data_IF_203405392350
#
_entry.id   IF_203405392350
#
_cell.length_a   1.000
_cell.length_b   1.000
_cell.length_c   1.000
_cell.angle_alpha   90.00
_cell.angle_beta   90.00
_cell.angle_gamma   90.00
#
_symmetry.space_group_name_H-M   'P 1'
#
loop_
_entity.id
_entity.type
_entity.pdbx_description
1 polymer ?
#
# COMPACT_ATOMS: atom_id res chain seq x y z
N UNK A 1 5.87 22.12 -10.95
CA UNK A 1 6.15 20.74 -10.69
C UNK A 1 6.80 19.45 -11.50
N UNK A 2 7.91 19.08 -11.34
CA UNK A 2 8.41 18.29 -12.55
C UNK A 2 7.16 16.74 -13.28
N UNK A 3 6.66 16.41 -11.80
CA UNK A 3 6.01 15.08 -12.13
C UNK A 3 4.37 15.76 -11.85
N UNK A 4 3.51 16.25 -11.05
CA UNK A 4 2.76 16.93 -10.93
C UNK A 4 1.76 16.52 -10.13
N UNK A 5 0.35 15.98 -10.80
CA UNK A 5 -0.34 15.09 -10.10
C UNK A 5 0.02 13.60 -9.75
N UNK A 6 0.11 12.64 -8.81
CA UNK A 6 0.07 11.35 -8.14
C UNK A 6 -0.59 11.20 -8.41
N UNK A 7 -1.57 9.81 -8.93
CA UNK A 7 -3.11 9.44 -8.78
C UNK A 7 -3.10 8.28 -8.52
N UNK A 8 -3.89 7.44 -8.19
CA UNK A 8 -4.20 6.19 -7.40
C UNK A 8 -5.33 4.96 -8.15
N UNK A 9 -4.62 3.97 -8.82
CA UNK A 9 -5.87 3.67 -9.36
C UNK A 9 -5.69 2.45 -8.62
N UNK A 10 -7.65 2.27 -8.37
CA UNK A 10 -7.77 1.27 -7.28
C UNK A 10 -7.77 -0.32 -8.01
N UNK A 11 -7.91 -1.58 -7.65
CA UNK A 11 -7.47 -2.66 -7.91
C UNK A 11 -8.86 -3.12 -8.24
N UNK A 12 -10.19 -2.93 -8.29
CA UNK A 12 -11.43 -3.15 -8.67
C UNK A 12 -12.65 -1.96 -9.03
N UNK A 13 -13.70 -2.44 -9.24
CA UNK A 13 -15.09 -1.74 -9.57
C UNK A 13 -16.05 -2.25 -8.01
N UNK A 14 -17.18 -1.38 -7.63
CA UNK A 14 -18.25 -1.75 -6.98
C UNK A 14 -19.02 -2.70 -7.93
N UNK A 15 -19.40 -3.69 -7.35
CA UNK A 15 -20.42 -4.49 -7.92
C UNK A 15 -21.77 -4.00 -8.35
N UNK A 16 -22.22 -2.97 -7.78
CA UNK A 16 -23.43 -1.94 -8.02
C UNK A 16 -23.21 -1.18 -8.69
N UNK A 17 -21.99 -0.41 -9.30
CA UNK A 17 -20.93 0.52 -10.06
C UNK A 17 -22.06 0.35 -11.80
N UNK A 18 -21.75 1.65 -12.07
CA UNK A 18 -22.19 1.75 -13.68
C UNK A 18 -20.84 0.86 -14.46
N UNK A 19 -19.94 0.53 -14.27
CA UNK A 19 -19.16 -0.15 -14.87
C UNK A 19 -19.54 -1.61 -15.08
N UNK A 20 -20.07 -1.94 -13.74
CA UNK A 20 -20.74 -3.44 -13.46
C UNK A 20 -21.97 -3.25 -14.20
N UNK A 21 -22.97 -2.12 -14.15
CA UNK A 21 -23.60 -2.28 -14.84
C UNK A 21 -23.82 -2.36 -15.96
N UNK A 22 -22.70 -2.01 -16.84
CA UNK A 22 -23.11 -1.58 -18.50
C UNK A 22 -22.05 -2.81 -18.49
N UNK A 23 -21.81 -4.21 -17.95
CA UNK A 23 -21.29 -5.04 -18.51
C UNK A 23 -20.21 -5.46 -19.41
N UNK A 24 -20.39 -6.96 -20.14
CA UNK A 24 -19.60 -6.55 -21.34
C UNK A 24 -18.55 -8.16 -20.69
N UNK A 25 -17.72 -8.86 -21.54
CA UNK A 25 -17.34 -9.70 -21.09
C UNK A 25 -15.85 -9.77 -20.31
N UNK A 26 -15.03 -8.26 -20.07
CA UNK A 26 -13.91 -8.18 -19.45
C UNK A 26 -14.82 -7.91 -17.89
N UNK A 27 -16.30 -8.01 -17.26
CA UNK A 27 -16.20 -8.06 -16.19
C UNK A 27 -16.83 -9.62 -15.81
N UNK A 28 -15.74 -9.93 -14.54
CA UNK A 28 -16.48 -10.90 -13.75
C UNK A 28 -17.71 -10.82 -12.75
N UNK A 29 -18.25 -10.43 -12.84
CA UNK A 29 -19.49 -10.30 -11.25
C UNK A 29 -19.75 -11.45 -10.53
N UNK A 30 -19.86 -12.50 -11.27
CA UNK A 30 -20.21 -13.58 -10.32
C UNK A 30 -18.41 -14.02 -9.19
N UNK A 31 -17.19 -12.82 -9.18
CA UNK A 31 -16.50 -13.17 -8.29
C UNK A 31 -16.47 -11.84 -7.73
N UNK A 32 -15.74 -11.55 -6.45
CA UNK A 32 -15.11 -10.64 -5.62
C UNK A 32 -13.60 -11.15 -5.54
N UNK A 33 -12.65 -9.31 -5.20
CA UNK A 33 -11.68 -9.80 -4.98
C UNK A 33 -11.26 -10.06 -3.65
N UNK A 34 -10.19 -10.44 -3.58
CA UNK A 34 -10.22 -10.87 -1.60
C UNK A 34 -8.58 -10.94 -1.44
N UNK A 35 -8.12 -11.87 -0.76
CA UNK A 35 -6.69 -12.24 -0.40
C UNK A 35 -7.25 -13.30 0.77
N UNK A 36 -6.44 -14.80 0.64
CA UNK A 36 -6.19 -15.70 1.50
C UNK A 36 -6.31 -15.10 2.64
N UNK A 37 -6.53 -16.21 3.75
CA UNK A 37 -6.14 -16.26 4.93
C UNK A 37 -4.69 -16.06 5.22
N UNK A 38 -4.22 -15.27 6.06
CA UNK A 38 -3.16 -15.32 6.51
C UNK A 38 -2.62 -15.52 8.34
N UNK A 39 -1.36 -14.76 8.57
CA UNK A 39 -1.37 -14.75 10.27
C UNK A 39 -1.93 -13.99 10.90
N UNK A 40 -2.40 -12.77 9.83
CA UNK A 40 -3.04 -11.31 10.59
C UNK A 40 -4.26 -10.90 10.23
N UNK A 41 -4.72 -12.28 9.19
CA UNK A 41 -6.12 -12.50 8.82
C UNK A 41 -6.57 -13.73 8.46
N UNK A 42 -6.86 -14.94 9.89
CA UNK A 42 -7.37 -16.04 9.78
C UNK A 42 -8.48 -16.18 8.70
N UNK A 43 -9.03 -15.96 8.76
CA UNK A 43 -10.50 -15.85 7.62
C UNK A 43 -9.93 -14.94 6.38
N UNK A 44 -9.01 -14.49 5.46
CA UNK A 44 -8.61 -13.44 4.65
C UNK A 44 -9.88 -12.12 4.37
N UNK A 45 -9.39 -11.54 3.43
CA UNK A 45 -10.29 -10.71 3.10
C UNK A 45 -11.17 -10.47 2.02
N UNK A 46 -12.37 -10.09 1.95
CA UNK A 46 -13.07 -10.21 0.88
C UNK A 46 -13.13 -8.60 0.58
N UNK A 47 -12.85 -7.88 -0.36
CA UNK A 47 -12.80 -6.74 -0.62
C UNK A 47 -13.99 -5.73 -1.37
N UNK A 48 -15.05 -6.74 -1.64
CA UNK A 48 -15.83 -6.17 -2.08
C UNK A 48 -16.08 -5.70 -3.43
N UNK A 49 -14.90 -6.20 -4.23
CA UNK A 49 -14.51 -5.80 -5.08
C UNK A 49 -15.06 -6.75 -6.39
N UNK A 50 -15.47 -6.04 -8.05
CA UNK A 50 -15.52 -7.05 -8.85
C UNK A 50 -13.92 -6.81 -10.01
N UNK A 51 -13.27 -8.17 -10.33
CA UNK A 51 -12.63 -8.57 -10.96
C UNK A 51 -12.87 -7.96 -12.59
N UNK A 52 -11.50 -7.76 -12.84
CA UNK A 52 -11.58 -8.09 -14.62
C UNK A 52 -11.91 -9.46 -14.77
N UNK A 53 -12.59 -10.07 -16.03
CA UNK A 53 -12.16 -11.06 -16.62
C UNK A 53 -10.41 -11.39 -17.66
N UNK A 54 -10.07 -12.32 -17.09
CA UNK A 54 -8.61 -12.56 -17.93
C UNK A 54 -9.34 -12.82 -19.41
N UNK A 55 -10.06 -13.82 -19.53
CA UNK A 55 -10.29 -14.84 -20.64
C UNK A 55 -11.49 -13.45 -21.87
N UNK A 56 -12.35 -12.29 -20.48
CA UNK A 56 -12.75 -11.46 -21.37
C UNK A 56 -11.99 -10.15 -22.00
N UNK A 57 -10.95 -10.15 -20.97
CA UNK A 57 -9.65 -8.97 -21.88
C UNK A 57 -9.26 -9.68 -22.44
N UNK A 58 -8.64 -10.93 -22.71
CA UNK A 58 -8.54 -11.09 -24.08
C UNK A 58 -9.30 -11.07 -24.88
N UNK A 59 -10.56 -11.67 -25.32
CA UNK A 59 -11.79 -11.49 -26.17
C UNK A 59 -11.75 -10.03 -26.91
N UNK A 60 -11.82 -9.11 -25.98
CA UNK A 60 -11.69 -7.74 -26.01
C UNK A 60 -10.37 -7.18 -26.36
N UNK A 61 -9.35 -7.88 -26.58
CA UNK A 61 -7.97 -7.37 -27.12
C UNK A 61 -7.50 -6.34 -25.78
N UNK A 62 -7.67 -6.21 -24.46
CA UNK A 62 -7.44 -6.01 -23.44
C UNK A 62 -8.18 -4.28 -23.37
N UNK A 63 -8.18 -3.90 -24.00
CA UNK A 63 -9.22 -2.26 -24.23
C UNK A 63 -9.63 -1.85 -23.39
N UNK A 64 -10.61 -2.51 -22.48
CA UNK A 64 -11.41 -1.87 -21.29
C UNK A 64 -10.49 -1.79 -20.24
N UNK A 65 -9.23 -2.48 -20.10
CA UNK A 65 -7.87 -2.14 -19.16
C UNK A 65 -7.38 -1.01 -19.87
N UNK A 66 -6.79 -1.02 -20.72
CA UNK A 66 -6.42 0.46 -21.76
C UNK A 66 -6.97 1.44 -21.34
N UNK A 67 -8.13 1.48 -21.34
CA UNK A 67 -8.94 2.50 -21.82
C UNK A 67 -9.19 3.34 -20.17
N UNK A 68 -9.08 2.12 -19.28
CA UNK A 68 -9.30 2.69 -17.28
C UNK A 68 -8.05 3.48 -17.49
N UNK A 69 -6.75 2.65 -17.91
CA UNK A 69 -5.39 3.46 -17.80
C UNK A 69 -5.17 4.61 -18.28
N UNK A 70 -5.68 4.98 -19.57
CA UNK A 70 -6.29 6.32 -20.44
C UNK A 70 -6.90 7.36 -19.94
N UNK A 71 -7.78 7.06 -18.72
CA UNK A 71 -8.92 8.09 -17.98
C UNK A 71 -7.97 8.27 -17.15
N UNK A 72 -7.05 7.30 -16.10
CA UNK A 72 -6.90 8.01 -15.07
C UNK A 72 -5.36 8.66 -15.13
N UNK A 73 -4.22 8.26 -16.58
CA UNK A 73 -3.43 8.71 -17.35
C UNK A 73 -3.41 10.46 -17.31
N UNK A 74 -4.61 10.66 -18.13
CA UNK A 74 -4.67 11.88 -18.86
C UNK A 74 -4.29 12.93 -18.31
N UNK A 75 -4.08 13.67 -17.09
CA UNK A 75 -4.23 14.48 -16.05
C UNK A 75 -3.09 14.43 -14.75
N UNK A 76 -2.08 12.94 -14.87
CA UNK A 76 -1.32 12.64 -14.59
C UNK A 76 -0.10 12.26 -14.71
N UNK A 77 0.67 13.08 -13.93
CA UNK A 77 2.54 12.88 -14.27
C UNK A 77 2.80 11.55 -13.38
N UNK A 78 2.50 10.82 -12.87
CA UNK A 78 2.77 9.61 -12.07
C UNK A 78 1.08 8.74 -11.73
N UNK A 79 1.24 7.31 -12.01
CA UNK A 79 0.06 6.70 -11.59
C UNK A 79 0.74 5.72 -10.67
N UNK A 80 -0.33 5.21 -9.82
CA UNK A 80 0.05 4.28 -8.78
C UNK A 80 -0.39 2.76 -9.25
N UNK A 81 -0.50 1.68 -9.60
CA UNK A 81 -1.31 0.69 -9.45
C UNK A 81 -1.70 -0.10 -8.20
N UNK A 82 -2.66 0.41 -8.02
CA UNK A 82 -3.31 -0.87 -6.75
C UNK A 82 -3.01 -2.14 -6.71
N UNK A 83 -2.30 -2.78 -5.32
CA UNK A 83 -2.41 -3.76 -5.67
C UNK A 83 -1.54 -4.95 -7.08
N UNK A 84 -0.58 -4.62 -7.73
CA UNK A 84 -0.39 -4.25 -8.78
C UNK A 84 0.11 -6.23 -9.07
N UNK A 85 -0.02 -6.80 -8.17
CA UNK A 85 0.06 -8.32 -8.35
C UNK A 85 -1.09 -8.86 -9.46
N UNK A 86 -2.32 -7.83 -9.11
CA UNK A 86 -3.42 -8.41 -10.14
C UNK A 86 -2.66 -8.31 -11.93
N UNK A 87 -2.28 -7.80 -12.00
CA UNK A 87 -1.40 -7.67 -13.50
C UNK A 87 -0.84 -9.16 -13.58
N UNK A 88 -0.40 -10.18 -12.75
CA UNK A 88 -0.32 -11.51 -12.85
C UNK A 88 -0.88 -12.44 -12.29
N UNK A 89 -1.62 -12.32 -11.12
CA UNK A 89 -2.68 -12.80 -10.43
C UNK A 89 -3.56 -12.11 -9.89
N UNK A 90 -5.13 -12.54 -9.33
CA UNK A 90 -5.59 -11.63 -8.49
C UNK A 90 -6.13 -13.13 -7.72
N UNK A 91 -6.38 -12.69 -6.49
CA UNK A 91 -7.00 -13.59 -5.47
C UNK A 91 -8.81 -13.35 -5.51
N UNK A 92 -9.47 -14.67 -5.62
CA UNK A 92 -11.15 -14.69 -6.83
C UNK A 92 -12.03 -15.32 -5.65
N UNK A 93 -12.61 -14.50 -5.16
CA UNK A 93 -13.85 -15.58 -4.17
C UNK A 93 -15.16 -15.26 -5.16
N UNK A 94 -15.44 -16.76 -4.91
CA UNK A 94 -16.63 -17.05 -5.83
C UNK A 94 -17.83 -16.26 -4.88
N UNK A 95 -19.06 -15.78 -5.99
CA UNK A 95 -20.13 -15.35 -5.42
C UNK A 95 -20.80 -16.48 -4.35
N UNK A 96 -21.31 -15.47 -3.23
CA UNK A 96 -21.96 -16.49 -2.23
C UNK A 96 -21.04 -17.38 -1.17
N UNK A 97 -19.40 -16.89 -1.54
CA UNK A 97 -18.49 -18.01 -0.55
C UNK A 97 -17.76 -16.67 0.30
N UNK A 98 -17.14 -16.90 0.54
CA UNK A 98 -16.01 -16.68 1.63
C UNK A 98 -14.53 -16.76 1.56
N UNK A 99 -13.79 -15.66 1.79
CA UNK A 99 -12.24 -15.77 1.47
C UNK A 99 -11.28 -16.78 1.98
N UNK A 100 -12.29 -17.91 2.59
CA UNK A 100 -11.54 -19.23 2.50
C UNK A 100 -11.49 -20.16 1.03
N UNK A 101 -13.12 -19.93 0.80
CA UNK A 101 -13.10 -20.53 -0.74
C UNK A 101 -12.33 -20.14 -1.95
N UNK A 102 -11.54 -19.25 -1.61
CA UNK A 102 -11.34 -18.40 -2.82
C UNK A 102 -9.97 -18.96 -3.67
N UNK A 103 -9.35 -18.70 -4.63
CA UNK A 103 -8.38 -19.57 -5.42
C UNK A 103 -7.38 -18.16 -6.55
N UNK A 104 -6.19 -18.45 -6.52
CA UNK A 104 -5.75 -16.94 -7.50
C UNK A 104 -5.96 -17.92 -9.00
N UNK A 105 -6.52 -16.41 -9.80
CA UNK A 105 -6.64 -16.71 -10.98
C UNK A 105 -5.90 -15.97 -11.73
N UNK A 106 -4.94 -16.46 -12.79
CA UNK A 106 -3.96 -15.95 -13.26
C UNK A 106 -4.51 -15.08 -14.64
N UNK A 107 -4.00 -13.85 -14.55
CA UNK A 107 -3.96 -12.84 -15.69
C UNK A 107 -3.08 -12.84 -17.08
N UNK A 108 -2.96 -12.57 -18.30
CA UNK A 108 -1.67 -12.31 -19.09
C UNK A 108 -0.96 -11.08 -18.80
N UNK A 109 -0.26 -11.71 -17.88
CA UNK A 109 1.06 -10.52 -17.34
C UNK A 109 2.07 -10.00 -18.16
N UNK A 110 2.47 -10.50 -19.14
CA UNK A 110 3.21 -9.89 -20.34
C UNK A 110 2.11 -8.70 -20.81
N UNK A 111 1.25 -9.23 -21.43
CA UNK A 111 -0.05 -8.20 -22.60
C UNK A 111 -0.25 -7.44 -21.30
N UNK A 112 -0.99 -7.57 -20.43
CA UNK A 112 -1.47 -6.17 -19.37
C UNK A 112 0.18 -5.52 -19.36
N UNK A 113 1.46 -5.79 -19.10
CA UNK A 113 2.49 -4.70 -18.56
C UNK A 113 2.77 -3.87 -19.92
N UNK A 114 2.62 -5.02 -20.90
CA UNK A 114 2.80 -3.83 -22.31
C UNK A 114 2.16 -3.06 -22.41
N UNK A 115 0.65 -3.30 -22.00
CA UNK A 115 -0.46 -2.28 -21.83
C UNK A 115 -0.22 -1.21 -21.08
N UNK A 116 0.53 -1.30 -19.58
CA UNK A 116 0.40 -0.07 -18.83
C UNK A 116 1.56 0.64 -19.50
N UNK A 117 2.98 -0.63 -20.05
CA UNK A 117 4.21 0.53 -20.63
C UNK A 117 3.74 1.31 -21.69
N UNK A 118 2.54 0.67 -22.43
CA UNK A 118 2.29 1.56 -24.29
C UNK A 118 1.50 3.00 -23.52
N UNK A 119 0.52 2.58 -22.47
CA UNK A 119 -0.16 4.16 -22.04
C UNK A 119 0.50 5.23 -21.42
N UNK A 120 1.64 4.71 -20.65
CA UNK A 120 2.25 5.44 -19.63
C UNK A 120 3.25 6.13 -20.82
N UNK A 121 3.62 5.16 -21.77
CA UNK A 121 4.76 6.19 -22.59
C UNK A 121 3.68 7.43 -23.50
N UNK A 122 2.25 6.80 -24.06
CA UNK A 122 1.79 7.51 -24.49
C UNK A 122 1.08 8.72 -24.29
N UNK A 123 1.23 8.81 -21.98
CA UNK A 123 0.52 9.75 -21.34
C UNK A 123 1.56 10.72 -21.15
N UNK A 124 3.04 10.06 -21.23
CA UNK A 124 4.54 10.67 -20.25
C UNK A 124 4.03 10.43 -18.95
N UNK A 125 3.52 9.01 -18.71
CA UNK A 125 3.28 9.03 -17.12
C UNK A 125 3.78 7.55 -16.54
N UNK A 126 4.64 8.17 -15.24
CA UNK A 126 5.63 7.75 -14.73
C UNK A 126 4.52 6.24 -13.84
N UNK A 127 4.88 5.46 -13.84
CA UNK A 127 4.24 4.50 -13.36
C UNK A 127 4.41 3.66 -12.07
N UNK A 128 3.64 3.54 -11.12
CA UNK A 128 4.39 2.68 -9.69
C UNK A 128 3.45 1.41 -9.54
N UNK A 129 4.35 0.48 -9.52
CA UNK A 129 3.32 -0.63 -8.63
C UNK A 129 3.60 -0.95 -7.54
N UNK A 130 2.05 -0.68 -6.94
CA UNK A 130 2.34 -1.68 -5.35
C UNK A 130 2.32 -2.95 -5.48
N UNK A 131 3.81 -3.29 -4.95
CA UNK A 131 4.63 -4.59 -4.64
C UNK A 131 4.55 -5.07 -3.50
N UNK A 132 2.95 -5.12 -2.52
CA UNK A 132 3.43 -5.53 -0.92
C UNK A 132 2.53 -6.97 -0.68
N UNK A 133 3.06 -7.34 0.65
CA UNK A 133 2.39 -8.79 0.67
C UNK A 133 3.05 -10.16 0.04
N UNK A 134 2.17 -10.55 -0.04
CA UNK A 134 2.90 -11.90 -0.91
C UNK A 134 2.44 -11.44 -2.20
N UNK A 135 3.73 -11.14 -2.68
CA UNK A 135 4.55 -11.36 -3.93
C UNK A 135 5.01 -12.49 -4.97
N UNK A 136 4.42 -13.26 -6.22
CA UNK A 136 4.48 -13.73 -6.52
C UNK A 136 6.49 -13.77 -6.83
N UNK A 137 6.92 -14.53 -6.84
CA UNK A 137 8.59 -15.00 -6.89
C UNK A 137 8.92 -14.07 -8.47
N UNK A 138 9.73 -13.39 -8.47
CA UNK A 138 10.22 -12.82 -9.88
C UNK A 138 9.07 -11.72 -10.12
N UNK A 139 7.92 -11.46 -9.42
CA UNK A 139 6.97 -10.27 -9.88
C UNK A 139 7.47 -8.93 -10.35
N UNK A 140 8.00 -8.61 -8.85
CA UNK A 140 8.55 -7.23 -9.02
C UNK A 140 10.22 -7.03 -9.83
N UNK A 141 11.43 -7.88 -9.77
CA UNK A 141 12.16 -7.86 -11.64
C UNK A 141 11.46 -7.56 -12.17
N UNK A 142 10.22 -8.26 -12.66
CA UNK A 142 9.67 -8.40 -14.13
C UNK A 142 8.91 -7.24 -14.51
N UNK A 143 8.08 -6.71 -12.91
CA UNK A 143 7.92 -5.48 -13.08
C UNK A 143 8.62 -3.90 -13.41
N UNK A 144 9.94 -4.54 -13.30
CA UNK A 144 10.86 -2.98 -12.99
C UNK A 144 11.99 -3.10 -13.56
N UNK A 145 12.12 -4.64 -14.76
CA UNK A 145 12.49 -4.36 -16.06
C UNK A 145 11.75 -4.06 -17.57
N UNK A 146 9.94 -3.83 -17.08
CA UNK A 146 9.69 -3.53 -18.12
C UNK A 146 9.14 -1.67 -17.71
N UNK A 147 10.15 -1.43 -16.95
CA UNK A 147 10.30 0.26 -16.71
C UNK A 147 9.11 0.72 -15.15
N UNK A 148 8.46 0.22 -14.58
CA UNK A 148 7.60 0.37 -13.58
C UNK A 148 8.57 0.73 -12.38
N UNK A 149 7.55 1.66 -11.33
CA UNK A 149 8.92 1.65 -9.98
C UNK A 149 7.91 0.84 -8.77
N UNK A 150 8.90 0.26 -8.54
CA UNK A 150 8.43 -0.60 -6.95
C UNK A 150 7.82 -0.09 -5.55
N UNK A 151 6.97 -0.10 -4.88
CA UNK A 151 7.01 0.31 -4.37
C UNK A 151 7.50 0.30 -2.62
N UNK A 152 8.56 0.64 -1.93
CA UNK A 152 8.77 0.22 -0.62
C UNK A 152 8.53 1.34 0.76
N UNK A 153 7.93 0.35 1.42
CA UNK A 153 7.45 0.62 3.11
C UNK A 153 8.17 0.73 3.99
N UNK A 154 9.01 1.68 4.72
CA UNK A 154 10.08 1.56 5.64
C UNK A 154 9.02 0.79 6.18
N UNK A 155 8.22 1.14 7.23
CA UNK A 155 7.68 -0.20 8.46
C UNK A 155 8.10 -1.76 7.59
N UNK A 156 7.95 -1.77 6.60
CA UNK A 156 8.13 -3.20 6.07
C UNK A 156 9.67 -3.52 5.81
N UNK A 157 10.69 -2.48 5.64
CA UNK A 157 12.09 -3.07 5.69
C UNK A 157 13.03 -3.73 6.99
N UNK A 158 12.27 -3.92 7.99
CA UNK A 158 12.80 -4.63 9.05
C UNK A 158 12.68 -5.88 8.54
N UNK A 159 13.38 -6.79 8.45
CA UNK A 159 13.76 -7.88 8.50
C UNK A 159 14.37 -8.79 9.96
N UNK A 160 13.61 -9.70 10.50
CA UNK A 160 14.07 -10.05 12.28
C UNK A 160 14.50 -9.15 12.95
N UNK A 161 14.35 -7.89 13.36
CA UNK A 161 14.38 -6.73 14.11
C UNK A 161 15.74 -6.13 13.38
N UNK A 162 15.95 -6.37 12.07
CA UNK A 162 17.02 -5.76 11.14
C UNK A 162 16.64 -4.80 10.41
N UNK A 163 16.50 -3.61 10.45
CA UNK A 163 15.99 -2.30 9.42
C UNK A 163 17.11 -2.25 8.38
N UNK A 164 16.42 -2.33 6.92
CA UNK A 164 17.61 -2.29 6.32
C UNK A 164 18.18 -0.80 5.91
N UNK A 165 19.32 -1.01 5.35
CA UNK A 165 20.11 0.32 5.29
C UNK A 165 19.38 1.36 4.27
N UNK A 166 19.72 2.60 4.35
CA UNK A 166 19.49 3.24 3.54
C UNK A 166 19.82 3.10 1.66
N UNK A 167 21.00 2.40 1.70
CA UNK A 167 21.81 2.41 0.50
C UNK A 167 21.53 0.91 -0.07
N UNK A 168 21.05 0.07 0.93
CA UNK A 168 20.25 -1.79 0.18
C UNK A 168 18.81 -1.55 -0.57
N UNK A 169 18.05 -0.21 -0.20
CA UNK A 169 17.00 0.19 -0.38
C UNK A 169 17.45 -0.17 -2.37
N UNK A 170 16.07 -0.66 -3.06
CA UNK A 170 15.81 -0.72 -4.41
C UNK A 170 16.20 0.79 -4.94
N UNK A 171 16.63 1.23 -6.19
CA UNK A 171 16.81 2.53 -6.95
C UNK A 171 15.72 2.58 -7.39
N UNK A 172 15.33 1.21 -8.53
CA UNK A 172 14.19 1.31 -9.40
C UNK A 172 12.55 1.53 -8.24
N UNK A 173 12.27 1.95 -7.08
CA UNK A 173 11.27 2.37 -6.36
C UNK A 173 11.01 3.86 -5.73
N UNK A 174 9.61 3.35 -5.62
CA UNK A 174 9.15 5.08 -4.56
C UNK A 174 9.43 4.39 -3.38
N UNK A 175 10.25 5.05 -2.39
CA UNK A 175 9.98 5.00 -0.99
C UNK A 175 8.81 6.02 0.29
N UNK A 176 8.45 5.54 1.22
CA UNK A 176 7.65 6.30 2.07
C UNK A 176 7.85 5.62 3.56
N UNK A 177 7.30 6.14 4.39
CA UNK A 177 7.05 5.82 5.52
C UNK A 177 6.44 4.71 5.96
N UNK A 178 5.56 5.00 5.35
CA UNK A 178 3.92 4.45 5.69
C UNK A 178 3.00 4.67 4.61
N UNK A 179 1.70 4.37 4.64
CA UNK A 179 0.98 3.81 3.76
C UNK A 179 -0.94 4.91 4.52
N UNK A 180 -1.55 4.91 3.55
CA UNK A 180 -2.93 5.11 4.31
C UNK A 180 -3.54 4.16 5.42
N UNK A 181 -3.00 2.86 4.76
CA UNK A 181 -3.46 1.83 4.93
C UNK A 181 -2.81 1.52 6.70
N UNK A 182 -1.39 2.16 6.86
CA UNK A 182 -0.83 1.52 8.03
C UNK A 182 -0.88 3.00 9.23
N UNK A 183 -0.89 3.09 10.25
CA UNK A 183 -0.73 3.82 10.97
C UNK A 183 0.40 4.91 10.85
N UNK A 184 0.47 6.40 11.50
CA UNK A 184 1.12 7.46 11.07
C UNK A 184 2.44 7.14 11.89
N UNK A 185 3.62 8.36 11.75
CA UNK A 185 5.02 7.54 12.53
C UNK A 185 4.53 8.25 14.12
N UNK A 186 3.71 8.66 14.03
CA UNK A 186 3.46 9.10 15.70
C UNK A 186 2.61 8.31 16.23
N UNK A 187 1.23 7.75 15.35
CA UNK A 187 0.25 6.85 15.51
C UNK A 187 1.01 5.57 16.00
N UNK A 188 2.25 4.90 14.94
CA UNK A 188 2.87 3.93 15.18
C UNK A 188 3.47 4.05 16.59
N UNK A 189 4.30 4.90 16.85
CA UNK A 189 5.29 5.26 18.28
C UNK A 189 4.20 5.28 19.52
N UNK A 190 3.20 5.17 19.49
CA UNK A 190 1.99 4.93 20.68
C UNK A 190 1.28 3.84 20.94
N UNK A 191 1.75 2.46 19.65
CA UNK A 191 0.85 2.26 19.86
C UNK A 191 -0.72 2.24 19.31
N UNK A 192 -0.96 3.34 18.53
CA UNK A 192 -2.03 3.77 18.32
C UNK A 192 -3.30 2.41 17.25
N UNK A 193 -2.40 2.11 16.41
CA UNK A 193 -3.13 0.73 15.66
C UNK A 193 -3.30 -0.50 16.21
N UNK A 194 -2.52 -0.78 17.53
CA UNK A 194 -2.95 -1.87 18.07
C UNK A 194 -4.64 -1.20 19.54
N UNK A 195 -4.53 -0.65 19.70
CA UNK A 195 -5.17 0.18 20.65
C UNK A 195 -6.94 0.28 19.24
N UNK A 196 -6.88 0.67 18.16
CA UNK A 196 -8.23 0.78 17.24
C UNK A 196 -8.18 -0.77 16.93
N UNK A 197 -7.25 -1.70 17.10
CA UNK A 197 -7.84 -3.04 16.43
C UNK A 197 -8.08 -3.52 17.74
N UNK A 198 -8.05 -3.43 19.15
CA UNK A 198 -9.01 -4.07 20.51
C UNK A 198 -10.03 -3.28 20.34
N UNK A 199 -10.52 -2.14 20.01
CA UNK A 199 -11.70 -0.94 19.82
C UNK A 199 -12.58 -1.77 19.16
N UNK A 200 -11.88 -2.13 17.76
CA UNK A 200 -12.85 -2.61 16.59
C UNK A 200 -13.21 -4.08 16.63
N UNK A 201 -12.37 -4.94 17.98
CA UNK A 201 -12.48 -6.58 17.69
C UNK A 201 -12.06 -7.36 17.21
N UNK A 202 -10.73 -6.41 16.61
CA UNK A 202 -10.09 -6.75 15.71
C UNK A 202 -8.80 -7.82 16.22
N UNK A 203 -8.68 -7.20 17.75
CA UNK A 203 -7.46 -8.10 18.49
C UNK A 203 -7.59 -8.24 19.79
N UNK A 204 -7.42 -9.26 20.60
CA UNK A 204 -7.62 -9.49 21.70
C UNK A 204 -6.78 -8.34 22.97
N UNK A 205 -7.25 -8.07 23.84
CA UNK A 205 -6.51 -7.20 24.70
C UNK A 205 -5.06 -8.29 24.88
N UNK A 206 -5.22 -9.71 24.89
CA UNK A 206 -4.13 -10.21 25.14
C UNK A 206 -3.24 -10.43 23.97
N UNK A 207 -3.52 -10.56 23.08
CA UNK A 207 -2.46 -9.87 21.79
C UNK A 207 -1.80 -8.54 21.52
N UNK A 208 -2.49 -7.73 22.61
CA UNK A 208 -2.45 -5.91 22.08
C UNK A 208 -0.82 -5.83 23.01
N UNK A 209 -1.38 -6.63 24.32
CA UNK A 209 0.06 -6.84 25.35
C UNK A 209 1.19 -7.05 24.55
N UNK A 210 1.11 -7.97 23.88
CA UNK A 210 2.15 -8.69 23.02
C UNK A 210 2.61 -7.22 21.89
N UNK A 211 1.82 -7.21 21.10
CA UNK A 211 2.09 -6.33 20.49
C UNK A 211 2.64 -4.84 20.35
N UNK A 212 2.59 -4.14 22.00
CA UNK A 212 3.24 -3.16 22.93
C UNK A 212 4.38 -3.42 23.06
N UNK A 213 4.70 -4.80 23.50
CA UNK A 213 5.72 -4.96 23.90
C UNK A 213 6.85 -5.21 22.76
N UNK A 214 6.18 -6.10 21.71
CA UNK A 214 6.88 -5.71 20.84
C UNK A 214 7.53 -4.59 19.68
N UNK A 215 6.62 -3.66 19.97
CA UNK A 215 6.64 -2.02 19.64
C UNK A 215 7.85 -1.25 20.44
N UNK A 216 7.94 -1.29 21.92
CA UNK A 216 8.81 -0.79 22.78
C UNK A 216 9.99 -1.35 22.16
N UNK A 217 10.44 -2.69 21.34
CA UNK A 217 11.67 -3.74 21.25
C UNK A 217 12.00 -2.81 19.70
N UNK A 218 11.02 -2.77 19.04
CA UNK A 218 10.72 -2.16 17.57
C UNK A 218 11.32 -0.39 17.50
N UNK A 219 10.98 0.00 18.63
CA UNK A 219 11.17 1.61 18.74
C UNK A 219 12.78 1.79 18.67
N UNK A 220 13.37 0.82 20.11
CA UNK A 220 14.41 1.07 20.08
C UNK A 220 15.05 0.40 18.89
N UNK A 221 15.42 -0.56 17.69
CA UNK A 221 15.80 -0.80 16.56
C UNK A 221 15.65 -0.01 15.55
N UNK A 222 14.65 0.87 15.43
CA UNK A 222 13.97 1.85 14.89
C UNK A 222 15.08 3.03 15.22
N UNK A 223 15.21 3.60 16.37
CA UNK A 223 16.38 4.43 16.67
C UNK A 223 17.83 3.92 16.31
N UNK A 224 18.36 3.21 16.45
CA UNK A 224 19.68 2.18 16.37
C UNK A 224 19.62 2.43 14.80
N UNK A 225 18.77 2.21 14.03
CA UNK A 225 18.79 2.36 13.08
C UNK A 225 19.24 3.79 12.38
N UNK A 226 18.18 4.28 12.87
CA UNK A 226 18.09 5.93 12.39
C UNK A 226 19.83 6.63 12.97
N UNK A 227 20.40 6.06 14.06
CA UNK A 227 21.46 6.64 14.52
C UNK A 227 22.76 5.81 13.45
N UNK A 228 22.42 4.52 13.02
CA UNK A 228 23.56 3.71 12.69
C UNK A 228 23.80 4.39 11.33
N UNK A 229 22.48 4.83 10.53
CA UNK A 229 22.53 6.09 9.30
C UNK A 229 22.78 7.05 9.23
N UNK A 230 23.23 7.51 10.44
CA UNK A 230 23.76 9.02 10.79
C UNK A 230 22.36 10.01 10.55
N UNK A 231 21.23 9.97 10.39
CA UNK A 231 20.03 10.10 10.16
C UNK A 231 19.54 11.18 11.71
N UNK A 232 19.92 10.32 12.53
CA UNK A 232 19.55 10.59 14.38
C UNK A 232 21.07 10.76 14.73
N UNK A 233 20.96 12.11 15.32
CA UNK A 233 22.40 12.53 16.59
C UNK A 233 21.90 11.46 18.13
N UNK A 234 22.80 10.86 19.26
CA UNK A 234 22.69 10.13 20.00
C UNK A 234 22.01 10.75 20.99
N UNK A 235 20.66 10.44 21.64
CA UNK A 235 20.19 11.38 22.74
C UNK A 235 19.72 9.79 23.44
N UNK A 236 19.74 9.98 25.02
CA UNK A 236 19.22 8.84 25.35
C UNK A 236 17.51 9.08 26.01
N UNK A 237 17.19 10.42 26.08
CA UNK A 237 15.90 10.53 26.31
C UNK A 237 15.14 9.74 25.34
N UNK A 238 15.08 9.72 23.65
CA UNK A 238 14.24 8.98 23.21
C UNK A 238 13.76 7.71 23.31
N UNK A 239 14.48 7.04 23.82
CA UNK A 239 14.06 5.68 24.77
C UNK A 239 13.00 5.90 25.72
N UNK A 240 12.96 6.70 26.53
CA UNK A 240 11.46 6.77 27.25
C UNK A 240 10.85 7.93 26.97
N UNK A 241 10.86 8.77 25.53
CA UNK A 241 9.70 9.50 25.29
C UNK A 241 8.44 8.64 25.24
N UNK A 242 7.32 9.10 25.97
CA UNK A 242 5.57 8.92 25.48
C UNK A 242 5.21 9.21 24.14
N UNK A 243 5.61 10.11 23.55
CA UNK A 243 5.24 10.73 22.15
C UNK A 243 6.39 10.62 21.09
N UNK A 244 6.08 10.46 20.17
CA UNK A 244 7.59 10.24 19.19
C UNK A 244 7.84 11.88 18.48
N UNK A 245 9.34 12.20 19.21
CA UNK A 245 9.77 13.61 18.86
C UNK A 245 9.97 13.77 17.72
N UNK A 246 10.02 15.37 17.46
CA UNK A 246 9.79 16.10 16.13
C UNK A 246 11.40 15.60 15.23
N UNK A 247 12.46 15.32 16.10
CA UNK A 247 13.81 15.06 15.66
C UNK A 247 13.88 13.74 14.80
N UNK A 248 12.86 12.88 15.29
CA UNK A 248 13.07 11.01 15.06
C UNK A 248 12.13 11.30 14.10
N UNK A 249 10.61 12.19 13.66
CA UNK A 249 10.06 12.13 12.67
C UNK A 249 11.03 12.47 11.50
N UNK A 250 11.55 13.87 11.54
CA UNK A 250 12.53 14.07 10.87
C UNK A 250 13.52 13.25 10.52
N UNK A 251 14.51 12.87 11.11
CA UNK A 251 15.21 11.28 11.09
C UNK A 251 14.42 10.31 10.42
N UNK A 252 13.48 10.17 10.28
CA UNK A 252 12.68 8.47 9.12
C UNK A 252 12.84 9.31 7.74
N UNK A 253 12.35 10.32 7.84
CA UNK A 253 12.27 11.68 6.50
C UNK A 253 14.06 11.36 6.14
N UNK A 254 14.68 11.83 6.74
CA UNK A 254 16.22 12.01 6.63
C UNK A 254 17.02 10.49 5.48
N UNK A 255 16.53 9.73 6.49
CA UNK A 255 16.96 8.46 6.48
C UNK A 255 16.46 7.91 4.57
N UNK A 256 14.69 8.40 4.80
CA UNK A 256 14.24 7.73 3.14
C UNK A 256 14.90 8.54 2.45
N UNK A 257 14.99 10.03 2.52
CA UNK A 257 15.89 10.66 1.63
C UNK A 257 17.25 10.14 1.30
N UNK A 258 17.63 9.81 2.19
CA UNK A 258 18.67 9.05 1.57
C UNK A 258 19.07 7.78 0.78
N UNK A 259 17.85 7.16 0.38
CA UNK A 259 18.37 5.93 -0.34
C UNK A 259 18.27 6.25 -1.79
N UNK A 260 18.91 5.34 -2.53
CA UNK A 260 19.24 5.35 -3.95
C UNK A 260 17.79 5.48 -4.54
N UNK A 261 16.43 5.23 -4.07
CA UNK A 261 14.75 5.13 -4.62
C UNK A 261 14.86 6.67 -5.56
N UNK A 262 14.01 6.44 -6.71
CA UNK A 262 13.75 7.42 -7.51
C UNK A 262 12.86 8.50 -7.28
N UNK A 263 11.79 7.99 -5.98
CA UNK A 263 10.96 8.49 -5.81
C UNK A 263 11.15 8.62 -4.46
N UNK A 264 10.56 9.66 -3.24
CA UNK A 264 10.15 9.91 -1.61
C UNK A 264 8.87 10.73 -2.19
N UNK A 265 7.67 9.46 -1.47
CA UNK A 265 6.61 9.89 -0.72
C UNK A 265 6.86 10.79 0.59
N UNK A 266 6.10 11.43 1.53
CA UNK A 266 5.93 12.25 2.09
C UNK A 266 4.04 12.31 2.41
N UNK A 267 3.90 11.58 3.37
CA UNK A 267 2.67 11.72 4.26
C UNK A 267 2.28 12.92 5.11
N UNK A 268 1.20 13.50 4.45
CA UNK A 268 0.72 14.81 4.79
C UNK A 268 0.54 14.65 6.86
N UNK A 269 -0.25 13.88 7.22
CA UNK A 269 -0.23 13.68 8.25
C UNK A 269 0.94 13.08 9.18
N UNK A 270 1.91 12.89 8.33
CA UNK A 270 3.39 12.75 9.14
C UNK A 270 4.09 13.90 9.10
N UNK A 271 4.14 15.19 8.09
CA UNK A 271 4.17 16.41 8.52
C UNK A 271 3.54 17.16 9.49
N UNK A 272 2.10 16.70 8.84
CA UNK A 272 1.35 17.49 10.53
C UNK A 272 1.59 17.32 11.68
N UNK A 273 1.99 16.02 12.31
CA UNK A 273 2.04 15.35 13.63
C UNK A 273 1.00 14.34 14.13
N UNK A 274 0.23 14.21 12.85
CA UNK A 274 -1.27 13.68 13.01
C UNK A 274 -0.85 12.12 13.74
N UNK A 275 -1.53 11.43 14.75
CA UNK A 275 -1.85 10.36 15.71
C UNK A 275 -2.64 9.06 14.69
N UNK A 276 -3.62 9.71 14.05
CA UNK A 276 -4.96 9.04 13.49
C UNK A 276 -4.26 8.52 12.16
N UNK A 277 -4.64 7.30 12.35
CA UNK A 277 -4.93 6.98 10.69
C UNK A 277 -5.73 6.93 9.59
N UNK A 278 -5.58 6.95 8.54
CA UNK A 278 -6.64 7.00 7.76
C UNK A 278 -7.40 5.80 7.54
N UNK A 279 -6.80 4.80 7.25
CA UNK A 279 -7.56 3.44 6.91
C UNK A 279 -6.89 2.55 8.11
N UNK A 280 -8.01 1.80 8.54
CA UNK A 280 -7.13 0.62 9.21
C UNK A 280 -8.25 -0.61 8.62
N UNK A 281 -6.91 -1.70 7.44
CA UNK A 281 -7.50 -2.82 6.61
C UNK A 281 -8.89 -3.75 7.92
N UNK A 282 -8.84 -4.67 7.36
CA UNK A 282 -9.59 -5.76 7.59
C UNK A 282 -11.30 -5.46 7.36
N UNK A 283 -12.06 -6.74 7.63
CA UNK A 283 -13.51 -6.53 7.67
C UNK A 283 -14.52 -5.48 8.30
N UNK A 284 -15.29 -4.78 7.46
CA UNK A 284 -15.89 -3.88 7.76
C UNK A 284 -16.93 -4.08 8.50
N UNK A 285 -16.64 -3.71 10.39
CA UNK A 285 -17.60 -3.26 11.10
C UNK A 285 -17.85 -1.90 11.13
N UNK A 286 -18.80 -1.44 11.06
CA UNK A 286 -19.19 -0.13 10.55
C UNK A 286 -18.58 0.98 11.60
N UNK A 287 -17.19 1.18 11.74
CA UNK A 287 -16.89 2.60 11.99
C UNK A 287 -15.75 3.21 11.05
N UNK A 288 -16.06 4.52 10.40
CA UNK A 288 -14.76 4.84 10.04
C UNK A 288 -14.03 5.39 10.95
N UNK A 289 -12.83 4.87 10.77
CA UNK A 289 -11.13 5.26 11.81
C UNK A 289 -11.27 6.82 11.55
N UNK A 290 -11.63 7.56 12.19
CA UNK A 290 -10.69 9.04 12.22
C UNK A 290 -11.55 9.73 10.95
N UNK A 291 -12.86 10.52 11.08
CA UNK A 291 -13.10 11.31 10.19
C UNK A 291 -12.32 12.70 10.75
N UNK A 292 -10.82 12.18 11.09
CA UNK A 292 -9.68 13.44 10.73
C UNK A 292 -9.62 14.10 9.20
N UNK A 293 -10.54 15.34 9.13
CA UNK A 293 -10.82 16.53 8.55
C UNK A 293 -9.13 16.93 8.83
N UNK A 294 -8.35 17.39 7.73
CA UNK A 294 -7.31 18.21 7.79
C UNK A 294 -7.37 19.90 8.84
N UNK A 295 -6.10 19.65 9.65
CA UNK A 295 -6.58 21.01 10.70
C UNK A 295 -6.45 22.61 9.85
N UNK A 296 -6.02 22.34 8.55
CA UNK A 296 -5.98 23.10 7.90
C UNK A 296 -7.33 23.60 6.60
N UNK A 297 -7.89 24.82 6.52
CA UNK A 297 -8.76 25.01 5.66
C UNK A 297 -8.28 24.87 4.56
N UNK A 298 -8.10 23.79 3.15
CA UNK A 298 -7.70 23.71 2.02
C UNK A 298 -8.87 25.07 1.55
N UNK A 299 -7.80 26.26 1.16
CA UNK A 299 -7.88 27.19 0.37
C UNK A 299 -7.76 26.99 -0.75
N UNK A 300 -8.52 26.42 -1.87
CA UNK A 300 -8.18 26.30 -3.07
C UNK A 300 -9.62 26.82 -4.00
#
# INVERSE_FOLDING_TARGET
MRIGLYLDLAVGISPDGSACWQGGPAIARAARIGCPPDPFSTQGQDWGLVPFSPVGLAVERLEPFKAVLRANMRHAGALRIDHAMGLQRLYWIPDGNTAVDGAYVAYPFRELLEGVAAESWISQTIVIGEDLGTVPPGFTDTMVRAGLLSYQVFYFSNEDGVWRAPHAYRREAMVCASTHDLPTLRGWWICNDVNWRVKSARATETEAVIQRQDRKRDRKRLLDALMGAQALKPDPSYIEASEMPDDVIVAVHRFLAATPCRLLAVQLDDALGTVEQANLPGPSTSTPIGGARSPFPSRI
#
